data_IF_940433736845
#
_entry.id   IF_940433736845
#
_cell.length_a   1.000
_cell.length_b   1.000
_cell.length_c   1.000
_cell.angle_alpha   90.00
_cell.angle_beta   90.00
_cell.angle_gamma   90.00
#
_symmetry.space_group_name_H-M   'P 1'
#
loop_
_entity.id
_entity.type
_entity.pdbx_description
1 polymer ?
#
# COMPACT_ATOMS: atom_id res chain seq x y z
N UNK A 1 43.49 -57.40 -24.44
CA UNK A 1 42.05 -57.67 -25.12
C UNK A 1 40.74 -57.79 -24.75
N UNK A 2 40.11 -57.10 -25.63
CA UNK A 2 38.41 -57.43 -25.83
C UNK A 2 37.77 -56.85 -24.66
N UNK A 3 36.77 -55.94 -24.63
CA UNK A 3 35.57 -56.17 -24.90
C UNK A 3 34.49 -56.64 -25.37
N UNK A 4 33.54 -56.63 -24.58
CA UNK A 4 32.24 -56.27 -24.82
C UNK A 4 31.40 -56.22 -24.15
N UNK A 5 30.08 -54.68 -23.86
CA UNK A 5 28.87 -55.16 -23.97
C UNK A 5 28.24 -55.63 -23.06
N UNK A 6 27.12 -54.67 -21.82
CA UNK A 6 26.14 -54.44 -21.84
C UNK A 6 25.41 -53.79 -20.75
N UNK A 7 25.13 -52.38 -20.65
CA UNK A 7 24.42 -51.92 -20.77
C UNK A 7 23.14 -52.61 -20.67
N UNK A 8 22.51 -51.82 -19.41
CA UNK A 8 21.33 -51.83 -19.36
C UNK A 8 20.65 -50.67 -17.86
N UNK A 9 20.84 -49.16 -19.16
CA UNK A 9 20.75 -48.27 -17.93
C UNK A 9 19.28 -48.30 -18.11
N UNK A 10 18.15 -48.46 -16.61
CA UNK A 10 16.76 -48.09 -16.19
C UNK A 10 16.46 -46.53 -16.05
N UNK A 11 16.52 -45.86 -17.26
CA UNK A 11 16.12 -44.56 -17.23
C UNK A 11 14.55 -44.47 -17.11
N UNK A 12 14.64 -44.46 -15.58
CA UNK A 12 12.69 -43.89 -15.11
C UNK A 12 12.48 -43.04 -15.40
N UNK A 13 12.05 -42.45 -17.00
CA UNK A 13 11.66 -40.45 -16.43
C UNK A 13 10.38 -40.66 -15.74
N UNK A 14 10.24 -40.35 -14.63
CA UNK A 14 9.08 -40.38 -13.43
C UNK A 14 9.17 -38.83 -13.86
N UNK A 15 8.59 -38.45 -15.38
CA UNK A 15 7.54 -37.23 -14.96
C UNK A 15 6.14 -36.90 -14.24
N UNK A 16 6.85 -36.61 -12.77
CA UNK A 16 6.04 -36.14 -12.42
C UNK A 16 5.72 -34.60 -12.74
N UNK A 17 5.07 -34.42 -13.89
CA UNK A 17 4.04 -33.54 -14.27
C UNK A 17 3.98 -32.78 -12.90
N UNK A 18 4.00 -31.73 -12.44
CA UNK A 18 3.53 -30.73 -11.53
C UNK A 18 2.18 -30.54 -12.51
N UNK A 19 1.32 -31.05 -11.48
CA UNK A 19 -0.15 -31.01 -11.97
C UNK A 19 -0.09 -29.78 -11.51
N UNK A 20 -0.65 -28.81 -12.77
CA UNK A 20 -1.23 -27.84 -12.71
C UNK A 20 -2.27 -27.53 -11.11
N UNK A 21 -2.27 -27.13 -10.29
CA UNK A 21 -3.07 -27.07 -9.35
C UNK A 21 -4.77 -26.46 -10.61
N UNK A 22 -5.21 -27.36 -10.95
CA UNK A 22 -6.82 -27.00 -11.28
C UNK A 22 -7.78 -26.51 -10.52
N UNK A 23 -7.92 -25.19 -11.05
CA UNK A 23 -7.82 -23.90 -9.82
C UNK A 23 -10.28 -24.70 -10.51
N UNK A 24 -10.61 -26.30 -10.25
CA UNK A 24 -12.03 -26.43 -10.53
C UNK A 24 -12.68 -26.72 -8.86
N UNK A 25 -12.37 -25.10 -8.45
CA UNK A 25 -13.28 -25.07 -7.39
C UNK A 25 -14.00 -23.92 -8.00
N UNK A 26 -15.06 -24.07 -8.92
CA UNK A 26 -16.33 -23.04 -9.20
C UNK A 26 -17.28 -23.31 -7.77
N UNK A 27 -16.45 -23.81 -6.48
CA UNK A 27 -17.15 -22.64 -5.43
C UNK A 27 -17.74 -21.11 -5.87
N UNK A 28 -18.81 -21.39 -6.54
CA UNK A 28 -19.75 -20.33 -6.73
C UNK A 28 -19.60 -19.39 -4.98
N UNK A 29 -18.65 -18.19 -5.52
CA UNK A 29 -18.86 -17.51 -4.08
C UNK A 29 -20.09 -16.71 -3.81
N UNK A 30 -20.10 -16.84 -2.99
CA UNK A 30 -21.81 -16.50 -2.57
C UNK A 30 -21.89 -14.99 -2.59
N UNK A 31 -22.50 -14.30 -3.54
CA UNK A 31 -21.69 -12.97 -3.69
C UNK A 31 -22.31 -11.92 -2.29
N UNK A 32 -21.87 -10.85 -1.78
CA UNK A 32 -22.18 -10.56 -0.70
C UNK A 32 -23.51 -9.80 -0.54
N UNK A 33 -24.30 -9.66 -1.97
CA UNK A 33 -25.30 -8.97 -2.15
C UNK A 33 -26.51 -10.53 -1.42
N UNK A 34 -26.41 -11.35 -2.01
CA UNK A 34 -27.12 -12.81 -2.23
C UNK A 34 -26.89 -12.91 0.04
N UNK A 35 -25.77 -12.81 0.14
CA UNK A 35 -25.36 -13.08 1.49
C UNK A 35 -26.64 -11.74 2.21
N UNK A 36 -26.54 -10.39 2.03
CA UNK A 36 -27.59 -9.60 2.19
C UNK A 36 -28.75 -9.86 2.41
N UNK A 37 -29.14 -10.38 0.97
CA UNK A 37 -30.80 -10.36 0.89
C UNK A 37 -30.75 -12.11 2.39
N UNK A 38 -29.85 -12.74 2.17
CA UNK A 38 -30.24 -13.50 3.22
C UNK A 38 -30.51 -13.36 4.17
N UNK A 39 -29.90 -12.27 5.05
CA UNK A 39 -29.39 -11.40 6.44
C UNK A 39 -30.93 -10.99 6.39
N UNK A 40 -31.76 -10.34 5.25
CA UNK A 40 -32.68 -9.69 5.45
C UNK A 40 -33.82 -10.75 5.59
N UNK A 41 -33.97 -11.96 4.88
CA UNK A 41 -35.06 -12.95 5.41
C UNK A 41 -35.17 -13.26 6.24
N UNK A 42 -33.64 -13.55 7.05
CA UNK A 42 -33.19 -14.23 8.08
C UNK A 42 -33.92 -13.50 9.54
N UNK A 43 -33.67 -11.92 9.38
CA UNK A 43 -34.10 -10.38 10.12
C UNK A 43 -35.56 -10.85 10.09
N UNK A 44 -36.36 -10.40 9.12
CA UNK A 44 -38.04 -10.69 8.74
C UNK A 44 -38.60 -11.71 9.16
N UNK A 45 -37.70 -12.87 9.15
CA UNK A 45 -38.79 -14.35 9.77
C UNK A 45 -38.34 -14.42 11.22
N UNK A 46 -37.08 -13.76 11.78
CA UNK A 46 -37.31 -13.86 13.11
C UNK A 46 -37.64 -12.51 13.52
N UNK A 47 -37.69 -11.18 13.49
CA UNK A 47 -39.02 -10.60 14.01
C UNK A 47 -40.49 -11.56 13.86
N UNK A 48 -41.11 -11.77 12.93
CA UNK A 48 -42.11 -12.70 12.79
C UNK A 48 -42.12 -13.67 14.11
N UNK A 49 -41.13 -14.42 13.95
CA UNK A 49 -41.72 -15.84 15.34
C UNK A 49 -41.00 -15.41 16.66
N UNK A 50 -40.58 -13.74 16.85
CA UNK A 50 -40.32 -13.24 18.38
C UNK A 50 -41.67 -12.84 18.48
N UNK A 51 -42.68 -12.46 17.84
CA UNK A 51 -44.01 -11.95 18.53
C UNK A 51 -45.35 -13.29 18.72
N UNK A 52 -45.40 -13.45 20.06
CA UNK A 52 -46.23 -14.15 20.00
C UNK A 52 -47.98 -13.92 20.06
N UNK A 53 -47.98 -14.52 18.81
CA UNK A 53 -49.64 -14.19 18.78
C UNK A 53 -51.01 -14.00 20.08
N UNK A 54 -51.17 -15.64 20.86
CA UNK A 54 -51.81 -15.73 21.40
C UNK A 54 -51.63 -14.93 22.70
N UNK A 55 -50.38 -14.17 23.05
CA UNK A 55 -50.18 -13.20 24.16
C UNK A 55 -51.08 -11.98 23.26
N UNK A 56 -50.28 -11.48 22.28
CA UNK A 56 -50.94 -10.40 21.74
C UNK A 56 -52.61 -9.79 21.57
N UNK A 57 -53.25 -11.44 20.72
CA UNK A 57 -54.62 -11.36 20.62
C UNK A 57 -55.64 -11.40 22.29
N UNK A 58 -54.48 -11.98 23.09
CA UNK A 58 -55.30 -11.65 24.36
C UNK A 58 -55.20 -10.37 25.06
N UNK A 59 -54.52 -9.87 25.11
CA UNK A 59 -53.84 -8.42 25.68
C UNK A 59 -54.48 -7.45 25.02
N UNK A 60 -54.63 -7.81 23.37
CA UNK A 60 -55.43 -6.68 22.96
C UNK A 60 -56.99 -6.90 22.69
N UNK A 61 -57.35 -7.96 22.69
CA UNK A 61 -58.86 -8.23 22.89
C UNK A 61 -59.69 -9.17 23.97
N UNK A 62 -58.87 -9.62 24.80
CA UNK A 62 -59.01 -10.18 26.36
C UNK A 62 -60.50 -11.03 25.92
N UNK A 63 -61.30 -10.47 27.04
CA UNK A 63 -62.44 -11.55 27.02
C UNK A 63 -63.52 -11.14 25.83
N UNK A 64 -63.55 -9.95 24.57
CA UNK A 64 -63.86 -9.14 23.38
C UNK A 64 -63.52 -10.48 22.63
N UNK A 65 -62.43 -10.90 22.98
CA UNK A 65 -62.58 -12.66 21.51
C UNK A 65 -63.45 -13.29 20.86
N UNK A 66 -63.75 -13.68 22.22
CA UNK A 66 -65.28 -14.41 22.34
C UNK A 66 -66.56 -13.45 21.03
N UNK A 67 -66.32 -12.41 21.22
CA UNK A 67 -67.48 -11.11 19.77
C UNK A 67 -67.01 -11.92 18.33
N UNK A 68 -65.67 -11.81 18.14
CA UNK A 68 -65.26 -12.20 16.92
C UNK A 68 -64.98 -13.60 16.43
N UNK A 69 -65.95 -14.57 16.86
CA UNK A 69 -66.20 -16.12 16.65
C UNK A 69 -64.82 -16.75 17.85
N UNK A 70 -64.13 -16.47 18.42
CA UNK A 70 -63.33 -17.14 19.07
C UNK A 70 -61.54 -16.70 18.76
N UNK A 71 -60.58 -17.17 19.95
CA UNK A 71 -59.40 -16.13 19.22
C UNK A 71 -58.80 -16.97 18.82
N UNK A 72 -59.03 -18.32 17.90
CA UNK A 72 -58.29 -18.72 16.83
C UNK A 72 -58.59 -18.42 15.49
N UNK A 73 -59.52 -18.18 15.46
CA UNK A 73 -60.26 -16.52 13.70
C UNK A 73 -59.32 -15.78 13.93
N UNK A 74 -59.01 -14.98 15.48
CA UNK A 74 -58.36 -13.70 15.14
C UNK A 74 -56.74 -14.22 15.28
N UNK A 75 -56.28 -14.88 16.10
CA UNK A 75 -54.62 -15.27 15.54
C UNK A 75 -55.04 -16.09 14.12
N UNK A 76 -55.61 -16.73 13.09
CA UNK A 76 -55.39 -16.89 11.91
C UNK A 76 -55.93 -15.19 10.97
N UNK A 77 -56.37 -14.59 11.38
CA UNK A 77 -56.48 -13.34 11.07
C UNK A 77 -55.10 -12.13 10.70
N UNK A 78 -54.44 -12.12 12.25
CA UNK A 78 -53.44 -11.26 12.75
C UNK A 78 -51.95 -12.10 11.85
N UNK A 79 -51.75 -13.43 11.93
CA UNK A 79 -50.90 -13.99 10.95
C UNK A 79 -50.87 -14.32 9.50
N UNK A 80 -52.14 -14.09 9.35
CA UNK A 80 -52.06 -13.80 7.49
C UNK A 80 -51.94 -12.25 7.78
N UNK A 81 -51.91 -11.10 8.24
CA UNK A 81 -51.55 -10.02 7.94
C UNK A 81 -50.25 -9.96 8.34
N UNK A 82 -49.79 -10.62 9.40
CA UNK A 82 -48.06 -10.60 9.28
C UNK A 82 -47.69 -11.17 8.13
N UNK A 83 -47.92 -12.10 7.68
CA UNK A 83 -47.62 -12.74 6.76
C UNK A 83 -47.46 -11.84 5.48
N UNK A 84 -48.18 -10.98 5.34
CA UNK A 84 -48.69 -9.94 4.14
C UNK A 84 -47.68 -8.60 4.45
N UNK A 85 -47.73 -8.60 5.37
CA UNK A 85 -46.95 -7.80 6.49
C UNK A 85 -45.13 -8.05 5.87
N UNK A 86 -44.93 -9.11 6.25
CA UNK A 86 -43.46 -9.97 5.93
C UNK A 86 -43.43 -9.81 4.54
N UNK A 87 -44.34 -10.05 3.36
CA UNK A 87 -44.31 -9.86 2.12
C UNK A 87 -44.00 -8.69 1.74
N UNK A 88 -44.76 -7.49 1.89
CA UNK A 88 -44.83 -6.14 1.85
C UNK A 88 -43.43 -5.49 2.02
N UNK A 89 -43.24 -5.54 3.38
CA UNK A 89 -41.77 -5.16 3.64
C UNK A 89 -40.57 -6.04 2.55
N UNK A 90 -40.84 -6.76 2.41
CA UNK A 90 -39.47 -7.76 1.44
C UNK A 90 -39.47 -6.86 -0.05
N UNK A 91 -40.42 -7.01 -0.12
CA UNK A 91 -40.94 -6.30 -1.51
C UNK A 91 -40.76 -4.71 -1.70
N UNK A 92 -40.99 -4.10 -0.38
CA UNK A 92 -40.37 -2.47 -0.11
C UNK A 92 -39.04 -2.51 -0.23
N UNK A 93 -38.10 -3.43 0.80
CA UNK A 93 -36.73 -3.46 0.49
C UNK A 93 -35.84 -3.79 -1.21
N UNK A 94 -36.31 -4.72 -1.46
CA UNK A 94 -35.56 -5.21 -2.43
C UNK A 94 -36.20 -3.65 -3.47
N UNK A 95 -37.00 -3.28 -3.62
CA UNK A 95 -37.40 -2.17 -4.84
C UNK A 95 -36.44 -1.48 -4.06
N UNK A 96 -35.87 -0.43 -2.84
CA UNK A 96 -35.21 0.39 -2.35
C UNK A 96 -34.14 -0.09 -2.73
N UNK A 97 -33.28 -1.08 -2.83
CA UNK A 97 -32.24 -2.18 -2.62
C UNK A 97 -31.52 -1.59 -3.99
N UNK A 98 -32.53 -2.12 -5.29
CA UNK A 98 -32.55 -1.88 -6.81
C UNK A 98 -32.24 -0.17 -7.29
N UNK A 99 -33.29 0.32 -6.33
CA UNK A 99 -33.00 1.87 -6.55
C UNK A 99 -31.77 2.22 -6.35
N UNK A 100 -31.47 2.24 -4.84
CA UNK A 100 -29.84 2.59 -4.21
C UNK A 100 -29.02 1.92 -5.48
N UNK A 101 -29.19 0.87 -6.40
CA UNK A 101 -28.13 0.41 -7.22
C UNK A 101 -26.86 -0.74 -5.87
N UNK A 102 -27.75 -1.31 -5.02
CA UNK A 102 -26.57 -2.07 -3.89
C UNK A 102 -25.62 -3.12 -4.28
N UNK A 103 -26.75 -3.53 -5.37
CA UNK A 103 -26.03 -5.02 -6.29
C UNK A 103 -24.52 -4.19 -6.60
N UNK A 104 -24.88 -3.22 -7.43
CA UNK A 104 -23.86 -3.20 -8.27
C UNK A 104 -22.28 -2.32 -7.44
N UNK A 105 -23.01 -2.01 -6.34
CA UNK A 105 -22.26 -1.31 -5.46
C UNK A 105 -20.79 -2.72 -4.86
N UNK A 106 -22.07 -3.49 -4.34
CA UNK A 106 -21.32 -4.50 -3.97
C UNK A 106 -20.50 -4.95 -4.77
N UNK A 107 -21.71 -5.77 -5.68
CA UNK A 107 -20.45 -6.40 -6.79
C UNK A 107 -19.27 -5.48 -6.93
N UNK A 108 -18.97 -4.22 -7.48
CA UNK A 108 -17.89 -3.50 -7.04
C UNK A 108 -16.77 -3.76 -6.18
N UNK A 109 -17.54 -3.80 -4.41
CA UNK A 109 -16.39 -3.92 -3.78
C UNK A 109 -15.72 -5.50 -3.76
N UNK A 110 -16.62 -6.18 -4.45
CA UNK A 110 -15.73 -7.85 -4.36
C UNK A 110 -15.03 -7.59 -5.83
N UNK A 111 -15.30 -7.02 -6.95
CA UNK A 111 -14.29 -6.92 -7.52
C UNK A 111 -12.87 -6.12 -6.71
N UNK A 112 -12.64 -5.34 -6.27
CA UNK A 112 -12.06 -4.68 -5.47
C UNK A 112 -10.94 -5.28 -4.79
N UNK A 113 -11.70 -6.25 -3.93
CA UNK A 113 -11.57 -7.30 -3.15
C UNK A 113 -10.40 -8.59 -3.55
N UNK A 114 -11.18 -9.16 -4.79
CA UNK A 114 -10.42 -9.83 -5.96
C UNK A 114 -9.39 -9.35 -6.41
N UNK A 115 -8.99 -8.49 -6.63
CA UNK A 115 -8.32 -7.31 -7.22
C UNK A 115 -6.88 -7.42 -6.39
N UNK A 116 -7.52 -7.17 -4.94
CA UNK A 116 -6.14 -6.83 -4.23
C UNK A 116 -5.56 -7.91 -3.54
N UNK A 117 -6.98 -9.16 -3.48
CA UNK A 117 -6.01 -10.48 -3.11
C UNK A 117 -5.07 -10.63 -4.34
N UNK A 118 -5.53 -11.25 -5.69
CA UNK A 118 -4.81 -11.20 -6.74
C UNK A 118 -3.10 -10.41 -6.61
N UNK A 119 -3.36 -9.55 -6.36
CA UNK A 119 -2.03 -8.37 -6.45
C UNK A 119 -1.11 -8.83 -5.08
N UNK A 120 -1.86 -9.22 -4.20
CA UNK A 120 -1.02 -9.75 -2.87
C UNK A 120 -1.10 -11.02 -3.28
N UNK A 121 -1.15 -12.21 -4.08
CA UNK A 121 -0.86 -13.60 -4.25
C UNK A 121 0.43 -13.36 -4.74
N UNK A 122 0.33 -12.40 -6.30
CA UNK A 122 1.36 -12.47 -7.00
C UNK A 122 2.88 -11.86 -6.43
N UNK A 123 2.78 -10.81 -5.35
CA UNK A 123 3.93 -10.05 -4.76
C UNK A 123 4.69 -11.08 -3.81
N UNK A 124 3.36 -12.44 -3.25
CA UNK A 124 4.07 -13.24 -2.41
C UNK A 124 5.16 -14.53 -3.39
N UNK A 125 4.70 -14.74 -4.24
CA UNK A 125 4.75 -15.33 -5.14
C UNK A 125 6.36 -14.81 -5.72
N UNK A 126 6.19 -13.57 -6.11
CA UNK A 126 7.33 -12.76 -6.44
C UNK A 126 8.48 -12.61 -5.19
N UNK A 127 7.89 -12.83 -4.05
CA UNK A 127 8.65 -12.50 -2.81
C UNK A 127 9.89 -13.91 -2.44
N UNK A 128 8.74 -14.96 -3.17
CA UNK A 128 9.04 -16.47 -3.03
C UNK A 128 10.22 -17.01 -3.77
N UNK A 129 9.81 -16.51 -5.41
CA UNK A 129 10.78 -16.56 -6.36
C UNK A 129 12.03 -16.34 -6.17
N UNK A 130 12.22 -14.73 -5.49
CA UNK A 130 13.43 -14.24 -5.58
C UNK A 130 14.08 -15.14 -4.14
N UNK A 131 13.53 -16.02 -3.17
CA UNK A 131 13.86 -16.45 -1.91
C UNK A 131 15.11 -17.53 -2.86
N UNK A 132 14.05 -18.28 -3.28
CA UNK A 132 14.17 -19.74 -4.14
C UNK A 132 15.83 -19.79 -5.20
N UNK A 133 15.42 -18.37 -6.06
CA UNK A 133 16.55 -18.10 -6.88
C UNK A 133 17.55 -17.64 -6.60
N UNK A 134 17.71 -16.71 -5.23
CA UNK A 134 18.56 -16.16 -3.96
C UNK A 134 19.96 -17.53 -3.51
N UNK A 135 18.82 -18.87 -3.10
CA UNK A 135 18.92 -20.16 -2.50
C UNK A 135 19.73 -21.22 -3.79
N UNK A 136 18.89 -20.98 -4.81
CA UNK A 136 19.85 -21.56 -5.88
C UNK A 136 20.99 -20.91 -6.45
N UNK A 137 21.73 -19.66 -6.55
CA UNK A 137 22.54 -19.11 -6.64
C UNK A 137 23.33 -19.54 -5.79
N UNK A 138 23.36 -19.37 -4.49
CA UNK A 138 23.93 -19.67 -3.23
C UNK A 138 24.38 -21.16 -3.42
N UNK A 139 23.75 -22.64 -3.91
CA UNK A 139 23.65 -23.88 -3.62
C UNK A 139 24.95 -23.99 -4.73
N UNK A 140 24.69 -23.20 -6.06
CA UNK A 140 25.37 -22.97 -7.47
C UNK A 140 26.54 -22.36 -7.17
N UNK A 141 26.96 -21.64 -6.01
CA UNK A 141 28.46 -21.19 -6.06
C UNK A 141 29.60 -22.31 -5.19
N UNK A 142 30.02 -22.67 -5.93
CA UNK A 142 31.07 -24.05 -5.49
C UNK A 142 32.17 -22.63 -5.37
N UNK A 143 32.20 -22.34 -3.85
CA UNK A 143 32.92 -21.37 -2.96
C UNK A 143 34.62 -22.93 -3.46
N UNK A 144 35.50 -21.95 -3.69
CA UNK A 144 37.28 -22.69 -3.97
C UNK A 144 37.68 -23.50 -2.72
N UNK A 145 38.15 -24.25 -2.92
CA UNK A 145 38.59 -25.57 -1.21
C UNK A 145 39.22 -24.46 -0.54
N UNK A 146 38.94 -24.22 0.29
CA UNK A 146 39.62 -23.44 1.67
C UNK A 146 38.93 -22.08 1.96
N UNK A 147 37.99 -22.00 0.61
CA UNK A 147 36.90 -20.59 1.74
C UNK A 147 35.36 -21.05 1.86
N UNK A 148 35.47 -20.51 3.43
CA UNK A 148 34.27 -20.98 4.62
C UNK A 148 33.52 -19.66 3.82
N UNK A 149 32.00 -20.15 3.96
CA UNK A 149 31.03 -19.05 3.44
C UNK A 149 31.18 -17.44 4.52
N UNK A 150 31.42 -17.67 5.60
CA UNK A 150 31.91 -16.47 6.58
C UNK A 150 32.54 -15.65 5.78
N UNK A 151 33.98 -16.12 5.46
CA UNK A 151 34.96 -15.29 4.80
C UNK A 151 34.41 -14.70 3.68
N UNK A 152 33.95 -15.60 2.72
CA UNK A 152 33.39 -14.86 1.03
C UNK A 152 32.41 -13.95 1.35
N UNK A 153 31.21 -13.80 2.51
CA UNK A 153 30.77 -13.09 3.31
C UNK A 153 31.44 -11.64 3.25
N UNK A 154 32.15 -11.75 4.01
CA UNK A 154 33.42 -10.77 4.70
C UNK A 154 33.84 -10.14 4.02
N UNK A 155 34.45 -11.01 2.86
CA UNK A 155 35.14 -10.64 1.93
C UNK A 155 34.56 -9.23 1.12
N UNK A 156 33.66 -9.78 0.11
CA UNK A 156 32.37 -8.97 -0.30
C UNK A 156 31.84 -7.34 0.55
N UNK A 157 31.76 -7.84 1.66
CA UNK A 157 31.59 -6.60 2.83
C UNK A 157 32.41 -5.88 2.95
N UNK A 158 34.13 -6.69 2.72
CA UNK A 158 35.38 -5.86 2.80
C UNK A 158 35.42 -4.89 1.49
N UNK A 159 35.27 -5.78 0.54
CA UNK A 159 35.14 -4.73 -1.05
C UNK A 159 34.59 -3.41 -0.98
N UNK A 160 32.95 -3.54 -0.67
CA UNK A 160 32.14 -2.64 -0.70
C UNK A 160 32.75 -1.80 0.17
N UNK A 161 32.89 -1.75 1.45
CA UNK A 161 33.77 -1.01 2.08
C UNK A 161 34.61 -0.11 2.26
N UNK A 162 35.48 -0.75 0.79
CA UNK A 162 36.96 -0.33 0.08
C UNK A 162 36.51 0.84 -0.87
N UNK A 163 35.39 0.72 -1.19
CA UNK A 163 34.79 1.51 -2.66
C UNK A 163 34.23 2.37 -2.06
N UNK A 164 33.05 2.88 -0.96
CA UNK A 164 33.11 3.49 -0.16
C UNK A 164 33.57 4.62 0.52
N UNK A 165 35.13 3.96 1.30
CA UNK A 165 36.15 4.55 1.71
C UNK A 165 36.78 5.63 0.15
N UNK A 166 37.12 4.40 -1.00
CA UNK A 166 37.89 5.88 -1.90
C UNK A 166 36.67 6.27 -2.47
N UNK A 167 35.51 6.57 -2.59
CA UNK A 167 34.18 7.35 -2.96
C UNK A 167 34.33 8.59 -2.01
N UNK A 168 34.39 8.68 -0.46
CA UNK A 168 34.49 9.56 1.12
C UNK A 168 35.76 9.98 0.52
N UNK A 169 36.97 9.55 0.25
CA UNK A 169 38.14 10.34 0.12
C UNK A 169 38.22 11.32 -1.00
N UNK A 170 37.81 10.73 -2.28
CA UNK A 170 37.50 11.58 -3.38
C UNK A 170 36.49 12.79 -3.30
N UNK A 171 35.74 12.49 -2.20
CA UNK A 171 34.33 13.47 -2.18
C UNK A 171 35.03 14.41 -1.15
N UNK A 172 36.21 14.08 0.08
CA UNK A 172 36.96 14.95 1.03
C UNK A 172 37.60 15.68 -0.04
N UNK A 173 38.42 15.37 -0.78
CA UNK A 173 39.53 16.09 -1.62
C UNK A 173 38.91 17.15 -2.51
N UNK A 174 37.51 16.95 -3.28
CA UNK A 174 36.32 18.00 -3.82
C UNK A 174 36.38 18.80 -3.09
N UNK A 175 36.11 18.93 -1.95
CA UNK A 175 35.39 19.54 -0.78
C UNK A 175 36.81 20.29 -0.35
N UNK A 176 37.59 20.02 -0.27
CA UNK A 176 39.23 20.66 -0.03
C UNK A 176 39.54 21.51 -0.96
N UNK A 177 39.92 21.36 -2.12
CA UNK A 177 39.79 22.01 -3.12
C UNK A 177 39.01 22.91 -3.68
N UNK A 178 37.49 22.94 -3.15
CA UNK A 178 36.78 24.23 -3.28
C UNK A 178 36.97 24.95 -2.28
N UNK A 179 37.13 24.58 -0.76
CA UNK A 179 37.61 25.48 0.21
C UNK A 179 38.57 26.54 -0.46
N UNK A 180 40.01 25.70 -0.92
CA UNK A 180 40.87 26.22 -1.34
C UNK A 180 40.59 27.39 -2.61
N UNK A 181 39.61 27.14 -3.68
CA UNK A 181 39.09 28.37 -4.50
C UNK A 181 38.87 29.40 -3.87
N UNK A 182 37.24 28.92 -3.10
CA UNK A 182 36.70 30.01 -2.57
C UNK A 182 37.24 31.16 -1.54
N UNK A 183 38.43 30.46 -0.42
CA UNK A 183 39.14 31.40 0.13
C UNK A 183 40.10 32.18 -0.96
N UNK A 184 40.82 31.74 -1.98
CA UNK A 184 41.45 32.49 -2.69
C UNK A 184 40.30 34.05 -3.26
N UNK A 185 39.25 33.31 -3.65
CA UNK A 185 37.98 34.20 -4.66
C UNK A 185 37.84 34.53 -3.18
N UNK A 186 37.77 34.76 -1.91
CA UNK A 186 37.43 35.85 -0.89
C UNK A 186 38.48 36.61 -0.63
N UNK A 187 39.85 36.04 -1.22
CA UNK A 187 41.30 37.07 -0.38
C UNK A 187 41.27 38.18 -1.88
N UNK A 188 40.92 37.66 -2.77
CA UNK A 188 40.56 38.70 -4.13
C UNK A 188 39.44 39.79 -3.87
N UNK A 189 39.06 39.67 -3.42
CA UNK A 189 37.26 40.29 -3.07
C UNK A 189 37.94 41.50 -1.85
N UNK A 190 38.26 40.81 -0.87
CA UNK A 190 38.64 41.43 -0.01
C UNK A 190 40.01 42.87 -0.39
N UNK A 191 40.80 42.30 -1.02
CA UNK A 191 42.16 43.16 -1.46
C UNK A 191 40.99 44.44 -2.71
N UNK A 192 39.90 43.37 -3.55
CA UNK A 192 39.55 45.13 -4.46
C UNK A 192 38.81 45.78 -3.53
N UNK A 193 37.54 45.34 -2.29
CA UNK A 193 37.39 46.32 -1.79
C UNK A 193 38.21 47.02 -0.91
N UNK A 194 39.22 46.51 -0.41
CA UNK A 194 40.67 47.54 0.34
C UNK A 194 40.66 48.20 -0.74
N UNK A 195 41.54 48.37 -1.71
CA UNK A 195 41.51 49.31 -2.79
C UNK A 195 41.01 50.09 -3.29
N UNK A 196 39.70 49.99 -3.33
CA UNK A 196 38.52 50.99 -3.93
C UNK A 196 38.23 51.81 -2.31
N UNK A 197 38.20 51.14 -1.26
CA UNK A 197 38.05 51.69 0.08
C UNK A 197 39.09 53.03 -0.04
N UNK A 198 40.44 52.91 -0.56
CA UNK A 198 41.46 53.60 -0.41
C UNK A 198 41.13 54.81 -1.57
N UNK A 199 40.76 54.27 -2.60
CA UNK A 199 40.43 55.62 -3.72
C UNK A 199 39.45 56.41 -3.44
N UNK A 200 38.67 55.69 -2.80
CA UNK A 200 37.41 56.60 -2.26
C UNK A 200 37.99 57.27 -1.12
N UNK A 201 38.80 57.11 -0.21
CA UNK A 201 39.07 57.86 1.00
C UNK A 201 39.77 58.92 0.47
N UNK A 202 40.53 58.37 -0.91
CA UNK A 202 41.59 59.68 -1.61
C UNK A 202 40.39 60.33 -2.38
N UNK A 203 39.74 60.65 -2.91
CA UNK A 203 38.48 61.29 -3.69
C UNK A 203 37.70 61.89 -2.74
N UNK A 204 37.60 61.56 -1.41
CA UNK A 204 36.59 62.31 -0.16
C UNK A 204 37.85 63.08 0.22
N UNK A 205 39.13 63.28 0.41
CA UNK A 205 40.26 63.87 0.05
C UNK A 205 40.15 65.14 -0.33
N UNK A 206 40.19 65.03 -2.17
CA UNK A 206 40.02 66.10 -3.12
C UNK A 206 39.51 66.45 -2.66
N UNK A 207 38.13 65.98 -2.80
CA UNK A 207 36.72 66.57 -2.80
C UNK A 207 36.85 67.98 -1.35
N UNK A 208 37.17 67.52 -0.04
CA UNK A 208 37.23 68.47 0.80
C UNK A 208 38.05 69.81 0.18
N UNK A 209 39.66 69.16 0.08
CA UNK A 209 40.36 70.59 -0.36
C UNK A 209 39.88 71.17 -1.71
N UNK A 210 38.65 70.45 -2.24
CA UNK A 210 38.28 71.43 -3.58
C UNK A 210 36.73 72.51 -2.95
N UNK A 211 36.15 71.80 -1.90
CA UNK A 211 35.55 72.55 -1.37
C UNK A 211 36.19 73.78 -0.42
N UNK A 212 37.17 73.58 0.02
CA UNK A 212 37.66 74.17 0.81
C UNK A 212 38.16 75.85 0.42
N UNK A 213 38.61 75.38 -1.17
CA UNK A 213 38.89 76.46 -2.23
C UNK A 213 37.79 77.01 -2.53
N UNK A 214 36.75 76.69 -2.62
CA UNK A 214 35.86 77.18 -3.05
C UNK A 214 35.21 78.25 -2.09
N UNK A 215 35.37 77.40 -0.61
CA UNK A 215 34.68 78.46 0.44
C UNK A 215 35.62 79.72 0.39
N UNK A 216 37.06 79.64 0.18
CA UNK A 216 38.01 80.66 0.37
C UNK A 216 37.83 81.95 -0.50
N UNK A 217 37.28 81.28 -1.79
CA UNK A 217 36.87 82.42 -2.89
C UNK A 217 35.97 82.93 -2.95
N UNK A 218 34.80 82.32 -2.32
CA UNK A 218 33.20 83.31 -1.80
C UNK A 218 33.33 83.85 -0.49
N UNK A 219 34.65 83.48 0.56
CA UNK A 219 34.49 84.46 1.50
C UNK A 219 35.30 85.65 1.16
N UNK A 220 36.39 86.09 0.10
CA UNK A 220 36.94 87.10 -0.55
C UNK A 220 35.97 87.69 -1.61
N UNK A 221 35.09 87.46 -1.82
CA UNK A 221 34.03 88.19 -2.90
C UNK A 221 33.56 88.58 -1.91
#
# INVERSE_FOLDING_TARGET
MSNDKTNTIDTNPSDTAMSDPNPDSTQKKTTRYELLTKLIDMTLSRSRSSLNMDQMVRDTYGSDASIFGGQEILEGIVDNMLDKMEDTVKERINQHMEKLGVKTRLDEIEDIIHELEEEARRQQQSEQDDIDSARQAFDQAVLPEGVNLGKAIHYVAYQKKLEHKEQLAKALQDMEDEIAALKNQQEEAESKVRKNSQKLQQVAQTLEKSADVCSMVTAAS
#
